data_IF_760058391371
#
_entry.id   IF_760058391371
#
_cell.length_a   1.000
_cell.length_b   1.000
_cell.length_c   1.000
_cell.angle_alpha   90.00
_cell.angle_beta   90.00
_cell.angle_gamma   90.00
#
_symmetry.space_group_name_H-M   'P 1'
#
loop_
_entity.id
_entity.type
_entity.pdbx_description
1 polymer ?
#
# COMPACT_ATOMS: atom_id res chain seq x y z
N UNK A 1 -12.60 2.84 21.22
CA UNK A 1 -12.90 2.12 19.81
C UNK A 1 -11.40 2.44 19.14
N UNK A 2 -11.05 1.12 18.52
CA UNK A 2 -9.78 0.95 17.84
C UNK A 2 -9.93 1.37 16.45
N UNK A 3 -9.27 2.29 16.03
CA UNK A 3 -9.03 2.50 14.73
C UNK A 3 -8.15 1.42 13.76
N UNK A 4 -6.95 1.63 14.31
CA UNK A 4 -5.81 0.62 13.62
C UNK A 4 -4.93 -0.27 14.78
N UNK A 5 -4.24 -1.10 13.67
CA UNK A 5 -3.31 -1.85 15.02
C UNK A 5 -2.04 -2.19 14.13
N UNK A 6 -0.91 -2.25 14.56
CA UNK A 6 0.27 -2.22 14.09
C UNK A 6 0.68 -3.15 14.58
N UNK A 7 1.82 -3.68 13.87
CA UNK A 7 2.68 -4.99 14.15
C UNK A 7 3.98 -4.85 13.54
N UNK A 8 5.11 -4.86 14.86
CA UNK A 8 6.20 -5.46 14.16
C UNK A 8 6.59 -6.19 14.82
N UNK A 9 7.74 -7.03 14.30
CA UNK A 9 8.53 -8.08 15.05
C UNK A 9 10.14 -7.93 14.38
N UNK A 10 10.99 -8.27 15.75
CA UNK A 10 12.26 -7.82 16.15
C UNK A 10 12.44 -9.87 16.10
N UNK A 11 13.63 -10.17 16.56
CA UNK A 11 14.04 -11.39 16.37
C UNK A 11 13.36 -12.43 17.30
N UNK A 12 13.16 -11.83 18.29
CA UNK A 12 12.71 -12.67 20.02
C UNK A 12 10.94 -12.06 19.94
N UNK A 13 10.66 -11.29 19.83
CA UNK A 13 9.83 -10.58 20.24
C UNK A 13 8.61 -10.27 18.97
N UNK A 14 7.20 -9.78 19.72
CA UNK A 14 6.24 -8.91 18.34
C UNK A 14 5.87 -8.05 19.23
N UNK A 15 5.71 -7.16 18.80
CA UNK A 15 5.23 -5.54 19.12
C UNK A 15 4.07 -5.06 18.57
N UNK A 16 2.87 -5.52 19.12
CA UNK A 16 1.48 -4.73 18.71
C UNK A 16 1.45 -3.65 19.63
N UNK A 17 0.45 -3.07 18.47
CA UNK A 17 0.40 -1.16 18.70
C UNK A 17 -1.46 -1.20 18.43
N UNK A 18 -2.14 -0.81 19.52
CA UNK A 18 -3.51 -0.20 19.08
C UNK A 18 -3.75 1.17 19.29
N UNK A 19 -4.16 2.19 18.06
CA UNK A 19 -4.22 3.25 17.92
C UNK A 19 -5.64 3.35 18.29
N UNK A 20 -6.35 3.67 19.34
CA UNK A 20 -7.95 3.98 19.74
C UNK A 20 -8.09 5.45 20.01
N UNK A 21 -9.14 5.53 19.88
CA UNK A 21 -9.88 6.96 20.35
C UNK A 21 -10.48 6.37 21.98
N UNK A 22 -10.23 7.06 22.90
CA UNK A 22 -10.93 6.72 24.57
C UNK A 22 -12.38 6.97 24.18
N UNK A 23 -13.35 6.15 24.64
CA UNK A 23 -15.02 6.72 25.15
C UNK A 23 -14.64 7.76 25.89
N UNK A 24 -15.24 9.13 26.28
CA UNK A 24 -15.68 9.77 27.38
C UNK A 24 -16.76 9.91 28.12
N UNK A 25 -16.48 10.12 28.98
CA UNK A 25 -17.74 9.84 30.14
C UNK A 25 -17.56 11.79 30.30
N UNK A 26 -17.96 12.83 29.34
CA UNK A 26 -18.24 14.28 30.22
C UNK A 26 -18.93 14.28 30.31
N UNK A 27 -20.05 14.84 30.97
CA UNK A 27 -20.98 15.79 30.78
C UNK A 27 -21.04 17.18 29.75
N UNK A 28 -20.17 17.62 29.61
CA UNK A 28 -19.72 18.70 28.90
C UNK A 28 -19.04 17.99 27.95
N UNK A 29 -20.07 18.54 26.50
CA UNK A 29 -19.31 18.60 25.38
C UNK A 29 -17.86 19.09 24.78
N UNK A 30 -17.66 20.32 25.37
CA UNK A 30 -16.54 20.81 25.39
C UNK A 30 -15.59 20.53 25.82
N UNK A 31 -15.70 19.43 26.94
CA UNK A 31 -14.15 18.93 27.09
C UNK A 31 -14.03 17.74 27.42
N UNK A 32 -14.70 17.27 25.92
CA UNK A 32 -14.65 15.66 24.72
C UNK A 32 -13.13 15.69 24.47
N UNK A 33 -12.18 15.59 24.83
CA UNK A 33 -11.21 14.83 24.35
C UNK A 33 -11.21 13.33 23.34
N UNK A 34 -11.35 14.15 22.15
CA UNK A 34 -11.93 13.29 21.13
C UNK A 34 -10.47 12.68 20.20
N UNK A 35 -9.21 13.12 21.52
CA UNK A 35 -8.01 12.93 20.43
C UNK A 35 -7.85 11.26 20.68
N UNK A 36 -7.06 10.86 19.64
CA UNK A 36 -6.49 9.49 19.36
C UNK A 36 -5.54 9.37 20.01
N UNK A 37 -5.45 8.47 20.51
CA UNK A 37 -3.96 7.42 21.48
C UNK A 37 -3.59 6.37 20.82
N UNK A 38 -2.28 6.03 21.11
CA UNK A 38 -1.55 5.16 20.94
C UNK A 38 -1.12 3.82 22.10
N UNK A 39 -0.98 2.61 22.11
CA UNK A 39 -0.24 1.81 22.85
C UNK A 39 0.31 1.04 22.63
N UNK A 40 1.30 0.57 23.11
CA UNK A 40 2.37 -0.68 22.29
C UNK A 40 2.33 -1.10 23.48
N UNK A 41 2.73 -3.06 22.69
CA UNK A 41 3.31 -4.11 24.13
C UNK A 41 3.97 -4.54 23.17
N UNK A 42 5.23 -5.36 24.15
CA UNK A 42 5.84 -5.83 23.31
C UNK A 42 6.15 -7.51 23.85
N UNK A 43 6.17 -8.47 23.23
CA UNK A 43 6.19 -9.61 24.17
C UNK A 43 6.71 -10.78 22.99
N UNK A 44 6.76 -12.13 23.61
CA UNK A 44 7.40 -12.95 23.25
C UNK A 44 6.46 -13.78 21.76
N UNK A 45 5.19 -13.65 21.84
CA UNK A 45 4.12 -14.03 21.17
C UNK A 45 3.07 -12.91 20.67
N UNK A 46 2.10 -13.15 19.81
CA UNK A 46 1.83 -12.74 19.26
C UNK A 46 -0.12 -12.36 19.88
N UNK A 47 0.11 -13.25 20.68
CA UNK A 47 -1.26 -13.34 21.52
C UNK A 47 -1.24 -12.64 22.64
N UNK A 48 0.00 -13.04 23.22
CA UNK A 48 0.35 -12.68 24.24
C UNK A 48 0.90 -10.66 24.32
N UNK A 49 0.78 -10.11 23.11
CA UNK A 49 1.21 -9.00 22.78
C UNK A 49 -0.03 -8.36 22.83
N UNK A 50 -0.80 -9.29 21.92
CA UNK A 50 -2.54 -8.21 22.13
C UNK A 50 -2.90 -8.36 23.13
N UNK A 51 -3.36 -9.36 24.10
CA UNK A 51 -3.84 -9.21 25.62
C UNK A 51 -2.85 -8.13 26.08
N UNK A 52 -1.68 -8.06 26.35
CA UNK A 52 -0.87 -7.26 26.90
C UNK A 52 -1.18 -5.69 26.44
N UNK A 53 -1.24 -5.40 25.36
CA UNK A 53 -1.48 -3.97 24.96
C UNK A 53 -3.40 -3.98 25.32
N UNK A 54 -4.16 -4.60 25.03
CA UNK A 54 -5.56 -4.45 25.80
C UNK A 54 -5.74 -4.13 26.88
N UNK A 55 -4.76 -4.74 27.72
CA UNK A 55 -4.54 -4.28 29.40
C UNK A 55 -4.35 -3.53 29.25
N UNK A 56 -3.59 -2.40 28.40
CA UNK A 56 -2.79 -0.96 28.96
C UNK A 56 -4.23 -0.27 28.45
N UNK A 57 -5.34 -0.53 27.48
CA UNK A 57 -6.50 0.14 27.00
C UNK A 57 -7.25 0.63 28.31
N UNK A 58 -7.61 2.02 28.47
CA UNK A 58 -8.69 1.86 29.67
C UNK A 58 -10.09 1.59 29.55
N UNK A 59 -10.49 1.16 28.33
CA UNK A 59 -11.62 -0.06 28.66
C UNK A 59 -11.23 -1.14 27.74
N UNK A 60 -12.10 -1.83 27.65
CA UNK A 60 -12.26 -3.48 26.82
C UNK A 60 -12.34 -2.55 25.09
N UNK A 61 -11.05 -3.30 24.22
CA UNK A 61 -10.94 -2.90 23.03
C UNK A 61 -12.52 -3.21 22.47
N UNK A 62 -12.97 -2.37 21.45
CA UNK A 62 -13.73 -2.43 20.30
C UNK A 62 -13.23 -2.51 19.29
N UNK A 63 -12.93 -3.65 18.64
CA UNK A 63 -12.33 -3.74 17.30
C UNK A 63 -13.13 -3.61 15.91
N UNK A 64 -14.38 -3.19 16.53
CA UNK A 64 -15.33 -2.50 15.17
C UNK A 64 -14.95 -1.86 14.22
N UNK A 65 -14.52 -0.86 14.64
CA UNK A 65 -13.78 0.29 13.36
C UNK A 65 -11.95 0.28 13.29
N UNK A 66 -11.92 -0.88 13.60
CA UNK A 66 -10.29 -1.32 13.00
C UNK A 66 -10.14 -1.28 11.28
N UNK A 67 -10.21 -0.12 10.80
CA UNK A 67 -9.81 -0.23 9.64
C UNK A 67 -8.82 -0.45 9.13
N UNK A 68 -7.61 0.08 9.56
CA UNK A 68 -6.31 -0.05 9.18
C UNK A 68 -5.30 -1.12 10.13
N UNK A 69 -4.80 -1.51 9.15
CA UNK A 69 -3.51 -2.10 9.63
C UNK A 69 -1.81 -1.31 9.16
N UNK A 70 -1.52 -1.22 9.96
CA UNK A 70 0.32 -0.56 10.15
C UNK A 70 1.07 -2.34 10.21
N UNK A 71 2.25 -2.06 9.26
CA UNK A 71 3.34 -2.86 9.69
C UNK A 71 4.58 -2.19 9.73
N UNK A 72 5.80 -2.77 10.07
CA UNK A 72 6.97 -2.38 10.68
C UNK A 72 7.24 -3.08 9.10
N UNK A 73 8.44 -2.57 8.52
CA UNK A 73 9.26 -2.62 6.86
C UNK A 73 9.80 -4.40 7.47
N UNK A 74 9.92 -4.76 8.34
CA UNK A 74 10.67 -6.68 8.90
C UNK A 74 9.53 -7.70 9.28
N UNK A 75 8.04 -6.87 9.10
CA UNK A 75 7.31 -7.78 9.26
C UNK A 75 6.88 -9.14 8.49
N UNK A 76 7.14 -9.99 9.31
CA UNK A 76 7.00 -11.68 8.44
C UNK A 76 5.89 -11.65 7.36
N UNK A 77 6.00 -12.99 6.54
CA UNK A 77 4.64 -12.99 5.94
C UNK A 77 3.84 -14.31 6.71
N UNK A 78 4.59 -14.98 7.75
CA UNK A 78 3.98 -15.94 8.86
C UNK A 78 3.37 -14.62 10.05
N UNK A 79 3.77 -13.80 10.56
CA UNK A 79 3.31 -12.94 11.62
C UNK A 79 1.95 -11.97 10.75
N UNK A 80 1.71 -11.70 9.88
CA UNK A 80 0.91 -11.46 9.08
C UNK A 80 -0.36 -12.31 8.61
N UNK A 81 0.01 -14.03 8.71
CA UNK A 81 -0.87 -14.97 8.39
C UNK A 81 -1.45 -15.27 9.83
N UNK A 82 -0.52 -15.17 10.56
CA UNK A 82 -1.18 -15.64 12.18
C UNK A 82 -2.10 -14.14 12.83
N UNK A 83 -1.73 -13.19 12.36
CA UNK A 83 -2.91 -11.96 12.36
C UNK A 83 -3.94 -12.44 12.11
N UNK A 84 -3.82 -12.64 10.73
CA UNK A 84 -5.13 -12.91 9.82
C UNK A 84 -5.85 -13.78 10.40
N UNK A 85 -5.23 -14.82 10.74
CA UNK A 85 -6.23 -16.30 11.47
C UNK A 85 -6.98 -15.83 13.24
N UNK A 86 -6.18 -14.75 13.95
CA UNK A 86 -6.64 -14.09 15.06
C UNK A 86 -7.52 -13.35 14.64
N UNK A 87 -7.87 -12.65 13.54
CA UNK A 87 -8.94 -11.67 13.03
C UNK A 87 -9.90 -12.67 12.92
N UNK A 88 -9.92 -13.25 12.10
CA UNK A 88 -10.92 -14.56 11.74
C UNK A 88 -11.34 -15.71 12.73
N UNK A 89 -10.83 -15.73 13.79
CA UNK A 89 -11.50 -16.93 14.72
C UNK A 89 -11.91 -15.89 15.92
N UNK A 90 -11.09 -14.50 16.28
CA UNK A 90 -11.69 -13.94 17.79
C UNK A 90 -12.60 -12.66 17.19
N UNK A 91 -11.83 -12.08 15.72
CA UNK A 91 -12.83 -10.50 15.64
C UNK A 91 -11.84 -9.16 16.10
N UNK A 92 -10.69 -9.68 16.52
CA UNK A 92 -9.79 -8.87 16.65
C UNK A 92 -9.30 -7.84 16.37
N UNK A 93 -9.76 -7.56 14.98
CA UNK A 93 -9.75 -6.59 13.78
C UNK A 93 -10.25 -6.86 12.71
N UNK A 94 -10.02 -6.63 11.48
CA UNK A 94 -10.86 -6.38 10.41
C UNK A 94 -10.04 -7.52 9.34
N UNK A 95 -10.44 -8.30 8.65
CA UNK A 95 -9.70 -8.68 7.47
C UNK A 95 -9.81 -7.60 5.96
N UNK A 96 -10.88 -6.99 6.22
CA UNK A 96 -10.65 -6.39 5.30
C UNK A 96 -10.22 -4.61 6.10
N UNK A 97 -9.63 -4.72 6.96
CA UNK A 97 -8.55 -3.30 7.04
C UNK A 97 -7.46 -3.22 6.38
N UNK A 98 -7.13 -1.76 5.99
CA UNK A 98 -6.58 -1.34 5.12
C UNK A 98 -4.89 -1.35 5.32
N UNK A 99 -4.26 -1.61 4.59
CA UNK A 99 -3.01 -2.09 5.49
C UNK A 99 -1.86 -0.96 4.87
N UNK A 100 -0.71 -0.79 5.45
CA UNK A 100 0.64 0.40 5.03
C UNK A 100 1.49 -0.13 6.08
N UNK A 101 2.84 0.30 5.13
CA UNK A 101 4.08 -0.26 5.95
C UNK A 101 4.14 1.69 6.64
N UNK A 102 4.69 1.02 8.00
CA UNK A 102 5.35 2.75 8.43
C UNK A 102 6.75 2.39 8.44
N UNK A 103 8.02 3.05 8.27
CA UNK A 103 9.48 2.91 8.37
C UNK A 103 9.72 3.47 8.78
N UNK A 104 9.74 2.98 10.51
CA UNK A 104 10.45 3.11 11.44
C UNK A 104 10.49 2.50 12.48
N UNK A 105 11.65 2.36 13.31
CA UNK A 105 11.54 1.43 14.02
C UNK A 105 10.57 1.59 15.71
N UNK A 106 10.19 0.53 16.08
CA UNK A 106 9.67 0.28 16.78
C UNK A 106 9.65 1.30 18.08
N UNK A 107 11.63 1.47 18.57
CA UNK A 107 11.63 1.85 19.67
C UNK A 107 11.82 3.79 19.47
N UNK A 108 12.27 4.11 17.87
CA UNK A 108 11.88 5.31 17.90
C UNK A 108 9.90 5.93 17.48
N UNK A 109 9.03 4.87 17.02
CA UNK A 109 8.28 5.05 16.90
C UNK A 109 7.65 5.59 18.77
N UNK A 110 7.93 4.50 19.37
CA UNK A 110 7.57 4.90 21.11
C UNK A 110 7.85 5.82 21.83
N UNK A 111 9.77 6.57 21.23
CA UNK A 111 9.95 7.91 21.88
C UNK A 111 9.25 8.93 21.17
N UNK A 112 8.92 8.54 19.54
CA UNK A 112 7.94 9.99 18.97
C UNK A 112 6.20 9.90 19.10
N UNK A 113 6.14 8.47 19.94
CA UNK A 113 4.62 8.80 20.52
C UNK A 113 4.59 9.64 22.53
N UNK A 114 5.58 9.58 22.58
CA UNK A 114 6.23 10.40 24.14
C UNK A 114 6.67 12.05 23.50
N UNK A 115 6.85 12.15 22.54
CA UNK A 115 7.44 13.78 22.17
C UNK A 115 6.81 14.56 21.31
N UNK A 116 6.24 14.15 19.87
CA UNK A 116 5.29 14.83 19.48
C UNK A 116 3.99 14.78 19.66
N UNK A 117 3.59 15.77 19.76
CA UNK A 117 2.39 16.22 20.33
C UNK A 117 1.70 15.73 18.81
N UNK A 118 0.30 15.36 19.34
CA UNK A 118 -1.03 14.50 18.55
C UNK A 118 -0.21 13.97 17.37
N UNK A 119 0.86 12.87 17.12
CA UNK A 119 1.10 11.65 16.58
C UNK A 119 -0.08 11.33 15.94
N UNK A 120 -0.76 10.35 16.79
CA UNK A 120 -1.66 8.87 16.72
C UNK A 120 -2.57 10.06 15.82
N UNK A 121 -2.80 11.24 16.03
CA UNK A 121 -4.38 12.05 15.03
C UNK A 121 -3.55 12.27 13.84
N UNK A 122 -2.59 12.55 13.81
CA UNK A 122 -1.87 12.89 12.34
C UNK A 122 -1.62 11.77 11.48
N UNK A 123 -0.89 10.59 12.04
CA UNK A 123 -1.05 8.95 11.75
C UNK A 123 -2.19 8.34 11.35
N UNK A 124 -3.57 8.41 11.78
CA UNK A 124 -4.47 7.76 11.60
C UNK A 124 -5.77 8.88 10.01
N UNK A 125 -4.89 10.45 10.19
CA UNK A 125 -5.36 10.87 9.36
C UNK A 125 -4.37 11.12 7.55
N UNK A 126 -3.23 10.31 7.79
CA UNK A 126 -2.70 10.28 6.71
C UNK A 126 -2.64 8.86 6.04
N UNK A 127 -3.20 7.87 7.26
CA UNK A 127 -3.59 6.11 7.37
C UNK A 127 -4.98 6.88 6.01
N UNK A 128 -6.18 7.79 6.18
CA UNK A 128 -7.22 7.71 5.68
C UNK A 128 -7.04 8.72 4.13
N UNK A 129 -6.07 9.32 4.10
CA UNK A 129 -5.56 9.97 2.95
C UNK A 129 -4.91 8.52 1.96
N UNK A 130 -4.31 8.08 2.48
CA UNK A 130 -3.79 7.25 1.72
C UNK A 130 -4.25 5.68 1.57
N UNK A 131 -5.78 5.63 1.59
CA UNK A 131 -6.96 4.79 1.88
C UNK A 131 -7.03 4.22 0.85
N UNK A 132 -6.97 5.22 -0.30
CA UNK A 132 -7.06 4.42 -2.01
C UNK A 132 -6.03 3.79 -2.68
N UNK A 133 -4.77 3.64 -2.09
CA UNK A 133 -3.76 2.61 -2.72
C UNK A 133 -3.62 1.83 -1.27
N UNK A 134 -4.09 1.39 -0.27
CA UNK A 134 -3.41 0.19 0.71
C UNK A 134 -4.26 -0.77 0.22
N UNK A 135 -3.85 -2.12 0.38
CA UNK A 135 -4.22 -3.46 0.08
C UNK A 135 -5.27 -3.77 1.44
N UNK A 136 -5.80 -4.49 0.97
CA UNK A 136 -6.32 -5.27 2.24
C UNK A 136 -5.50 -6.37 3.21
N UNK A 137 -5.57 -6.73 4.22
CA UNK A 137 -5.04 -7.75 5.00
C UNK A 137 -5.28 -8.96 4.25
N UNK A 138 -6.45 -9.65 3.98
CA UNK A 138 -6.81 -10.87 3.22
C UNK A 138 -6.24 -10.77 1.80
N UNK A 139 -5.28 -9.91 1.44
CA UNK A 139 -5.10 -10.03 -0.12
C UNK A 139 -3.26 -9.55 0.05
N UNK A 140 -2.69 -9.65 1.48
CA UNK A 140 -1.54 -10.16 1.37
C UNK A 140 -0.92 -10.83 1.01
N UNK A 141 -1.15 -12.21 0.49
CA UNK A 141 -0.41 -13.58 -0.22
C UNK A 141 -0.56 -12.94 -1.64
N UNK A 142 -0.84 -12.16 -2.55
CA UNK A 142 -1.34 -12.36 -3.61
C UNK A 142 -0.18 -11.06 -4.44
N UNK A 143 1.02 -10.90 -3.94
CA UNK A 143 1.94 -10.26 -4.37
C UNK A 143 1.04 -8.90 -4.05
N UNK A 144 0.99 -7.73 -3.16
CA UNK A 144 0.21 -6.44 -2.97
C UNK A 144 1.61 -5.11 -2.95
N UNK A 145 1.45 -3.52 -3.82
CA UNK A 145 1.83 -2.87 -3.42
C UNK A 145 1.26 -2.31 -1.56
N UNK A 146 2.25 -1.84 -1.19
CA UNK A 146 2.19 -1.57 -0.26
C UNK A 146 2.54 0.10 0.33
N UNK A 147 1.51 0.93 0.73
CA UNK A 147 1.97 2.34 0.39
C UNK A 147 2.76 2.93 1.94
N UNK A 148 4.15 3.38 1.61
CA UNK A 148 4.95 3.63 2.71
C UNK A 148 4.92 4.95 3.41
N UNK A 149 4.67 5.31 4.93
CA UNK A 149 4.95 6.38 5.40
C UNK A 149 5.86 5.99 6.26
N UNK A 150 6.89 7.04 6.28
CA UNK A 150 7.88 8.51 6.84
C UNK A 150 7.55 8.79 8.23
N UNK A 151 8.15 8.40 9.49
CA UNK A 151 8.31 9.36 10.19
C UNK A 151 9.66 9.82 10.73
N UNK A 152 10.25 11.07 10.15
CA UNK A 152 11.26 11.87 10.39
C UNK A 152 11.11 12.82 11.01
N UNK A 153 11.67 13.16 12.16
CA UNK A 153 11.71 14.58 13.29
C UNK A 153 10.41 15.41 13.20
N UNK A 154 9.98 14.17 14.00
CA UNK A 154 8.19 14.55 14.05
C UNK A 154 7.09 14.22 13.31
N UNK A 155 8.01 14.73 11.88
CA UNK A 155 7.10 14.67 10.72
C UNK A 155 6.36 13.61 9.86
N UNK A 156 5.38 13.30 9.83
CA UNK A 156 4.55 12.11 9.30
C UNK A 156 4.58 12.48 7.37
N UNK A 157 5.16 11.31 7.21
CA UNK A 157 4.61 11.54 5.52
C UNK A 157 4.85 10.35 4.74
N UNK A 158 4.16 10.61 3.60
CA UNK A 158 3.72 9.06 2.35
C UNK A 158 4.28 9.18 1.60
N UNK A 159 5.06 10.33 1.12
CA UNK A 159 6.34 10.32 0.00
C UNK A 159 6.21 10.05 -1.66
N UNK A 160 4.43 9.42 -1.57
CA UNK A 160 3.60 8.82 -2.73
C UNK A 160 5.04 7.39 -2.77
N UNK A 161 5.53 6.91 -1.62
CA UNK A 161 6.29 5.94 -1.72
C UNK A 161 5.66 4.33 -2.00
N UNK A 162 6.34 3.37 -2.21
CA UNK A 162 5.47 2.01 -2.34
C UNK A 162 6.28 0.78 -1.96
N UNK A 163 5.85 -0.42 -1.03
CA UNK A 163 6.50 -1.30 -1.60
C UNK A 163 5.88 -2.43 -1.59
N UNK A 164 6.28 -3.50 -3.00
CA UNK A 164 6.01 -4.40 -3.26
C UNK A 164 6.10 -5.48 -2.14
N UNK A 165 5.09 -6.48 -1.61
CA UNK A 165 5.76 -7.67 -1.16
C UNK A 165 4.94 -8.80 -1.89
N UNK A 166 5.23 -10.01 -1.73
CA UNK A 166 5.05 -10.97 -1.76
C UNK A 166 5.83 -12.29 -0.94
N UNK A 167 5.20 -12.81 -0.56
CA UNK A 167 6.41 -13.78 0.61
C UNK A 167 7.02 -13.33 1.40
N UNK A 168 8.33 -13.71 1.26
CA UNK A 168 9.73 -12.74 1.35
C UNK A 168 10.26 -12.06 0.41
N UNK A 169 9.48 -11.53 -1.13
CA UNK A 169 10.05 -10.78 -1.69
C UNK A 169 9.86 -9.43 -1.78
N UNK A 170 10.66 -8.35 -1.25
CA UNK A 170 10.58 -6.90 -1.21
C UNK A 170 11.05 -5.96 -2.16
N UNK A 171 10.50 -5.32 -2.92
CA UNK A 171 10.67 -4.27 -3.77
C UNK A 171 10.30 -2.82 -3.93
N UNK A 172 11.06 -1.79 -3.13
CA UNK A 172 11.10 -0.41 -3.23
C UNK A 172 11.01 0.28 -4.00
N UNK A 173 9.81 1.10 -3.81
CA UNK A 173 9.65 1.90 -5.26
C UNK A 173 9.46 3.16 -5.03
N UNK A 174 10.04 4.22 -5.72
CA UNK A 174 10.03 5.60 -5.58
C UNK A 174 8.43 6.37 -6.03
N UNK A 175 8.55 7.52 -5.86
CA UNK A 175 7.52 7.89 -6.03
C UNK A 175 6.80 7.61 -7.67
N UNK A 176 7.97 8.07 -8.18
CA UNK A 176 7.88 8.24 -10.09
C UNK A 176 7.37 6.77 -10.30
N UNK A 177 8.21 5.48 -10.38
CA UNK A 177 7.65 4.00 -10.27
C UNK A 177 6.47 3.64 -9.60
N UNK A 178 6.35 4.03 -8.50
CA UNK A 178 4.86 3.70 -7.70
C UNK A 178 3.67 4.43 -8.82
N UNK A 179 3.75 5.39 -9.60
CA UNK A 179 2.63 6.13 -9.80
C UNK A 179 2.43 5.42 -11.08
N UNK A 180 3.57 4.92 -11.94
CA UNK A 180 3.74 4.04 -12.96
C UNK A 180 3.12 2.57 -12.72
N UNK A 181 3.67 2.13 -11.45
CA UNK A 181 2.60 0.68 -11.26
C UNK A 181 1.50 1.04 -10.92
N UNK A 182 0.62 2.04 -10.25
CA UNK A 182 -0.76 2.30 -10.19
C UNK A 182 -1.75 2.63 -11.22
N UNK A 183 -0.70 3.32 -12.14
CA UNK A 183 -1.59 3.27 -13.65
C UNK A 183 -1.61 2.23 -14.38
N UNK A 184 -0.58 1.46 -14.35
CA UNK A 184 -0.52 0.20 -14.89
C UNK A 184 -1.32 -0.69 -14.25
N UNK A 185 -1.72 -0.98 -12.80
CA UNK A 185 -3.07 -1.74 -12.49
C UNK A 185 -4.10 -1.48 -12.17
N UNK A 186 -4.41 -0.21 -13.40
CA UNK A 186 -5.57 0.35 -13.03
C UNK A 186 -6.02 0.75 -11.64
N UNK A 187 -5.23 1.23 -11.00
CA UNK A 187 -5.63 1.68 -10.14
C UNK A 187 -6.64 3.26 -9.96
N UNK A 188 -7.84 3.17 -8.96
CA UNK A 188 -8.69 5.26 -9.48
C UNK A 188 -7.91 5.94 -8.48
N UNK A 189 -7.81 6.59 -8.88
CA UNK A 189 -7.48 7.91 -8.27
C UNK A 189 -6.79 9.04 -9.33
N UNK A 190 -5.95 10.07 -8.75
CA UNK A 190 -5.28 10.91 -9.12
C UNK A 190 -3.79 10.74 -9.18
N UNK A 191 -3.03 10.47 -10.48
CA UNK A 191 -1.56 10.02 -10.44
C UNK A 191 -0.97 11.22 -11.12
N UNK A 192 0.03 11.71 -9.84
CA UNK A 192 1.34 13.06 -10.58
C UNK A 192 2.39 12.04 -10.64
N UNK A 193 2.99 12.35 -11.90
CA UNK A 193 4.43 11.67 -12.36
C UNK A 193 4.69 13.16 -12.76
N UNK A 194 6.21 13.47 -12.46
CA UNK A 194 7.23 14.65 -13.31
C UNK A 194 8.06 13.51 -14.45
N UNK A 195 7.51 14.23 -15.63
CA UNK A 195 7.87 14.42 -17.05
C UNK A 195 8.01 15.50 -17.57
N UNK A 196 9.39 15.00 -18.18
CA UNK A 196 10.11 16.23 -19.20
C UNK A 196 10.49 17.54 -18.25
N UNK A 197 10.58 17.35 -16.94
CA UNK A 197 11.25 18.10 -15.76
C UNK A 197 9.75 18.93 -15.35
N UNK A 198 8.47 18.52 -15.55
CA UNK A 198 7.33 19.00 -15.19
C UNK A 198 6.37 18.01 -15.02
N UNK A 199 4.77 18.23 -13.70
CA UNK A 199 4.36 17.75 -13.67
C UNK A 199 3.27 17.42 -14.50
N UNK A 200 2.90 16.37 -14.57
CA UNK A 200 1.72 15.89 -15.12
C UNK A 200 1.15 15.05 -14.62
N UNK A 201 -0.36 15.10 -14.50
CA UNK A 201 -1.28 14.93 -13.70
C UNK A 201 -2.69 14.16 -14.54
N UNK A 202 -3.17 13.12 -13.80
CA UNK A 202 -3.44 11.63 -14.63
C UNK A 202 -4.73 11.64 -14.05
N UNK A 203 -5.91 12.01 -14.10
CA UNK A 203 -6.73 11.66 -13.31
C UNK A 203 -7.53 10.51 -13.59
N UNK A 204 -7.46 9.46 -14.73
CA UNK A 204 -8.21 8.76 -14.92
C UNK A 204 -7.22 8.17 -15.97
N UNK A 205 -7.11 6.87 -16.11
CA UNK A 205 -6.23 5.96 -16.92
C UNK A 205 -6.93 4.27 -17.39
N UNK A 206 -6.90 4.10 -18.90
CA UNK A 206 -7.48 2.80 -19.16
C UNK A 206 -6.44 2.13 -19.80
N UNK A 207 -5.82 1.19 -19.18
CA UNK A 207 -4.78 0.19 -19.36
C UNK A 207 -5.38 -0.70 -20.49
N UNK A 208 -4.87 -0.91 -22.05
CA UNK A 208 -5.11 -2.02 -22.31
C UNK A 208 -4.01 -3.22 -23.08
N UNK A 209 -4.17 -4.11 -22.85
CA UNK A 209 -3.66 -4.93 -23.65
C UNK A 209 -3.76 -6.00 -24.94
N UNK A 210 -2.17 -5.83 -25.47
CA UNK A 210 -2.56 -6.79 -26.75
C UNK A 210 -2.09 -7.88 -27.20
N UNK A 211 -1.68 -8.79 -26.99
CA UNK A 211 -0.91 -10.12 -27.52
C UNK A 211 -0.77 -10.18 -29.18
N UNK A 212 0.41 -10.52 -29.80
CA UNK A 212 0.36 -10.88 -30.99
C UNK A 212 1.40 -11.85 -31.17
N UNK A 213 1.38 -13.12 -31.04
CA UNK A 213 2.36 -14.45 -30.62
C UNK A 213 2.72 -14.33 -29.21
N UNK A 214 3.71 -13.63 -29.27
CA UNK A 214 5.27 -13.47 -28.48
C UNK A 214 5.03 -11.63 -27.86
N UNK A 215 4.63 -10.99 -28.79
CA UNK A 215 5.06 -9.77 -28.87
C UNK A 215 3.78 -9.07 -28.05
N UNK A 216 3.77 -8.21 -27.14
CA UNK A 216 2.77 -7.43 -26.46
C UNK A 216 2.93 -5.87 -26.40
N UNK A 217 1.34 -5.37 -27.02
CA UNK A 217 1.58 -4.02 -27.18
C UNK A 217 0.21 -3.47 -25.90
N UNK A 218 1.43 -2.63 -24.65
CA UNK A 218 0.47 -1.88 -23.75
C UNK A 218 0.17 -0.66 -24.20
N UNK A 219 -0.98 -0.82 -24.08
CA UNK A 219 -2.30 1.10 -24.62
C UNK A 219 -2.42 2.04 -23.44
N UNK A 220 -1.80 2.90 -22.79
CA UNK A 220 -2.75 3.84 -22.40
C UNK A 220 -3.51 4.92 -22.92
N UNK A 221 -4.66 4.82 -22.58
CA UNK A 221 -5.55 5.88 -22.94
C UNK A 221 -6.38 6.54 -21.53
N UNK A 222 -5.10 8.11 -21.53
CA UNK A 222 -5.00 8.93 -20.00
C UNK A 222 -6.16 10.09 -20.41
N UNK A 223 -6.68 10.62 -19.06
CA UNK A 223 -7.53 11.85 -19.00
C UNK A 223 -6.23 12.66 -17.98
N UNK A 224 -5.81 13.78 -18.47
CA UNK A 224 -5.76 15.13 -17.37
C UNK A 224 -6.15 15.70 -16.14
N UNK A 225 -5.35 15.95 -15.46
CA UNK A 225 -6.06 16.79 -14.52
C UNK A 225 -7.28 18.10 -15.29
N UNK A 226 -7.68 18.33 -14.06
CA UNK A 226 -8.75 19.40 -14.13
C UNK A 226 -7.75 20.72 -14.55
N UNK A 227 -7.94 21.83 -15.39
CA UNK A 227 -7.13 23.13 -15.17
C UNK A 227 -5.48 22.66 -15.88
N UNK A 228 -5.44 21.32 -16.22
CA UNK A 228 -3.51 21.17 -16.21
C UNK A 228 -3.29 21.31 -17.60
N UNK A 229 -2.43 21.61 -18.00
CA UNK A 229 -1.91 21.94 -19.44
C UNK A 229 -1.91 20.30 -20.38
N UNK A 230 -2.16 20.28 -21.33
CA UNK A 230 -2.26 19.37 -22.26
C UNK A 230 -0.76 18.42 -22.62
N UNK A 231 -0.35 17.73 -22.13
CA UNK A 231 0.91 16.78 -22.21
C UNK A 231 1.31 16.45 -23.49
N UNK A 232 2.68 17.27 -23.38
CA UNK A 232 3.40 17.20 -24.96
C UNK A 232 3.91 15.49 -25.63
N UNK A 233 4.21 15.34 -26.63
CA UNK A 233 4.71 14.56 -27.47
C UNK A 233 5.84 13.62 -26.33
N UNK A 234 6.64 14.90 -25.84
CA UNK A 234 8.18 14.24 -24.99
C UNK A 234 7.23 13.69 -24.18
N UNK A 235 6.40 14.25 -23.47
CA UNK A 235 5.85 13.49 -21.89
C UNK A 235 5.24 12.06 -22.34
N UNK A 236 4.67 11.92 -23.78
CA UNK A 236 3.46 11.31 -23.77
C UNK A 236 4.82 9.63 -24.24
N UNK A 237 6.13 10.13 -24.93
CA UNK A 237 7.13 8.85 -24.95
C UNK A 237 7.61 9.33 -23.82
N UNK A 238 7.70 9.91 -22.96
CA UNK A 238 8.63 9.12 -21.78
C UNK A 238 7.83 8.72 -20.58
N UNK A 239 6.49 9.17 -20.54
CA UNK A 239 5.59 7.70 -20.01
C UNK A 239 5.50 6.69 -20.55
N UNK A 240 5.43 6.16 -21.96
CA UNK A 240 5.47 5.16 -22.30
C UNK A 240 6.69 4.28 -22.56
N UNK A 241 7.93 4.75 -22.18
CA UNK A 241 8.82 3.84 -21.61
C UNK A 241 9.40 3.78 -20.24
N UNK A 242 8.88 4.73 -19.44
CA UNK A 242 8.50 4.33 -18.00
C UNK A 242 7.94 3.45 -17.66
N UNK A 243 6.74 3.13 -18.26
CA UNK A 243 5.75 1.84 -18.31
C UNK A 243 6.24 0.93 -18.98
N UNK A 244 6.99 0.70 -19.84
CA UNK A 244 7.64 -0.63 -20.54
C UNK A 244 8.99 -1.18 -19.67
N UNK A 245 9.75 -0.01 -19.48
CA UNK A 245 10.79 -0.29 -18.22
C UNK A 245 10.51 -0.70 -17.01
N UNK A 246 9.19 -0.48 -16.61
CA UNK A 246 8.41 -0.96 -15.37
C UNK A 246 7.89 -2.38 -15.71
N UNK A 247 7.45 -2.43 -16.20
CA UNK A 247 7.21 -3.99 -16.77
C UNK A 247 8.07 -5.11 -17.26
N UNK A 248 9.48 -4.33 -18.23
CA UNK A 248 10.50 -4.89 -17.73
C UNK A 248 11.18 -5.59 -16.55
N UNK A 249 11.31 -4.48 -15.45
CA UNK A 249 12.01 -4.81 -14.30
C UNK A 249 11.28 -6.13 -13.65
N UNK A 250 9.97 -5.46 -13.31
CA UNK A 250 9.12 -6.87 -12.62
C UNK A 250 8.83 -8.10 -13.63
N UNK A 251 9.22 -8.24 -14.74
CA UNK A 251 8.68 -9.40 -15.30
C UNK A 251 10.24 -9.80 -14.80
N UNK A 252 11.76 -9.49 -15.32
CA UNK A 252 13.25 -9.64 -14.61
C UNK A 252 12.91 -10.27 -13.00
N UNK A 253 11.80 -9.77 -12.11
CA UNK A 253 12.23 -10.51 -10.85
C UNK A 253 10.94 -11.17 -10.76
N UNK A 254 10.53 -11.56 -12.00
CA UNK A 254 9.39 -12.69 -11.52
C UNK A 254 8.29 -12.62 -11.54
N UNK A 255 7.79 -11.34 -11.43
CA UNK A 255 6.52 -10.83 -11.39
C UNK A 255 5.76 -10.47 -12.98
N UNK A 256 4.69 -10.87 -13.04
CA UNK A 256 3.62 -10.81 -14.25
C UNK A 256 2.94 -9.11 -13.99
N UNK A 257 3.38 -8.01 -13.67
CA UNK A 257 2.45 -6.95 -13.64
C UNK A 257 1.50 -6.58 -13.99
N UNK A 258 1.32 -7.07 -15.08
CA UNK A 258 0.27 -6.78 -16.30
C UNK A 258 -0.71 -7.74 -16.75
N UNK A 259 -0.61 -9.23 -15.55
CA UNK A 259 -1.00 -10.35 -15.94
C UNK A 259 -0.92 -10.77 -17.49
N UNK A 260 0.25 -10.74 -18.00
CA UNK A 260 0.20 -11.58 -19.39
C UNK A 260 0.08 -12.54 -19.38
N UNK A 261 0.74 -13.69 -18.52
CA UNK A 261 0.19 -15.28 -18.54
C UNK A 261 -1.08 -15.47 -18.50
N UNK A 262 -1.91 -14.64 -17.81
CA UNK A 262 -3.36 -15.33 -17.94
C UNK A 262 -3.73 -14.96 -19.55
N UNK A 263 -3.42 -13.67 -19.60
CA UNK A 263 -3.83 -13.01 -20.66
C UNK A 263 -3.58 -13.89 -21.96
N UNK A 264 -2.22 -14.68 -22.24
CA UNK A 264 -1.77 -15.86 -22.91
C UNK A 264 -2.48 -16.90 -22.57
N UNK A 265 -2.72 -17.34 -21.50
CA UNK A 265 -3.65 -18.33 -21.51
C UNK A 265 -5.43 -18.57 -21.91
N UNK A 266 -6.10 -17.06 -21.60
CA UNK A 266 -7.21 -16.74 -22.23
C UNK A 266 -7.18 -16.65 -23.80
N UNK A 267 -6.41 -16.17 -24.68
CA UNK A 267 -6.17 -15.93 -25.71
C UNK A 267 -5.60 -17.14 -26.69
N UNK A 268 -4.67 -18.13 -25.85
CA UNK A 268 -4.27 -19.19 -26.73
C UNK A 268 -4.85 -20.65 -26.49
N UNK A 269 -5.50 -20.82 -25.17
CA UNK A 269 -6.16 -21.59 -24.13
C UNK A 269 -4.90 -22.10 -23.38
N UNK A 270 -5.06 -22.81 -21.50
CA UNK A 270 -4.29 -23.17 -21.03
C UNK A 270 -3.49 -24.30 -21.29
N UNK A 271 -2.21 -24.28 -20.91
CA UNK A 271 -1.08 -25.23 -21.43
C UNK A 271 -0.72 -24.58 -23.43
N UNK A 272 -1.08 -23.92 -23.30
CA UNK A 272 -0.93 -23.43 -24.65
C UNK A 272 0.05 -21.70 -24.85
N UNK A 273 0.06 -21.15 -23.79
CA UNK A 273 0.96 -20.32 -23.64
C UNK A 273 1.90 -19.84 -24.31
N UNK A 274 1.87 -18.78 -25.12
CA UNK A 274 3.69 -17.92 -25.34
C UNK A 274 3.80 -17.12 -24.47
N UNK A 275 3.33 -16.83 -23.43
CA UNK A 275 4.18 -15.65 -22.46
C UNK A 275 3.78 -16.23 -20.81
N UNK A 276 4.91 -16.55 -20.23
CA UNK A 276 5.48 -17.39 -19.34
C UNK A 276 6.09 -16.70 -18.75
N UNK A 277 6.34 -16.18 -17.13
CA UNK A 277 7.50 -15.56 -16.29
C UNK A 277 8.36 -17.13 -16.62
N UNK A 278 8.51 -17.71 -16.78
CA UNK A 278 9.47 -18.41 -16.87
C UNK A 278 10.60 -18.37 -18.21
N UNK A 279 10.09 -17.50 -19.39
CA UNK A 279 10.99 -17.17 -20.48
C UNK A 279 11.33 -15.51 -20.37
N UNK A 280 12.16 -15.41 -21.35
CA UNK A 280 12.27 -14.04 -21.45
C UNK A 280 10.96 -13.17 -21.66
N UNK A 281 11.72 -11.68 -21.17
CA UNK A 281 10.58 -10.84 -21.33
C UNK A 281 9.99 -10.62 -22.69
N UNK A 282 8.51 -10.86 -23.08
CA UNK A 282 8.07 -10.18 -24.55
C UNK A 282 8.81 -9.08 -24.73
N UNK A 283 8.17 -8.97 -26.23
CA UNK A 283 9.15 -8.00 -27.12
C UNK A 283 7.98 -6.51 -26.71
N UNK A 284 7.91 -5.59 -25.71
CA UNK A 284 6.63 -4.60 -25.25
C UNK A 284 7.11 -3.76 -25.68
N UNK A 285 5.64 -3.17 -26.42
CA UNK A 285 5.64 -1.72 -26.74
C UNK A 285 4.41 -1.04 -26.30
N UNK A 286 5.07 -0.01 -25.78
CA UNK A 286 4.19 1.19 -25.13
C UNK A 286 3.52 2.05 -26.07
N UNK A 287 2.41 1.98 -25.69
CA UNK A 287 1.70 3.63 -26.44
C UNK A 287 0.70 3.92 -25.23
N UNK A 288 0.95 5.90 -25.38
CA UNK A 288 0.42 6.53 -24.45
C UNK A 288 -0.68 7.43 -25.33
N UNK A 289 -1.85 7.57 -25.28
CA UNK A 289 -2.49 9.17 -25.71
C UNK A 289 -2.96 9.62 -24.64
N UNK A 290 -3.33 11.17 -24.51
CA UNK A 290 -3.94 11.75 -23.88
C UNK A 290 -5.52 12.32 -24.43
N UNK A 291 -6.82 11.33 -24.02
CA UNK A 291 -7.46 11.59 -24.85
C UNK A 291 -7.88 13.51 -24.47
N UNK A 292 -8.47 14.07 -25.81
CA UNK A 292 -9.37 15.34 -25.50
C UNK A 292 -10.35 15.20 -24.77
N UNK A 293 -10.54 16.48 -23.90
CA UNK A 293 -11.98 17.22 -23.15
C UNK A 293 -12.99 16.42 -23.53
#
# INVERSE_FOLDING_TARGET
>A
MVRALYLAQNEATVTVGLLYQAPEASADASEASAAMQMRLAEESTLEKALSSVQKKLPQKADYRLCDFLIISENTSEELLSAYESIVLESGRGRAAAKASILAVSTEELEKQLETAEGLPDRLLNELKQESGRMPRLYQHRDGMFWPQLTLQDEELSAAGTSVFRKGEQRIKLDAQQTAVVQLLSGMRGTHTLWLAEEPVTIRRCSVSVTLRGESVCLRLDCQRGDETPQPGAAQCAQLARLCTQTVQSFWQQGIDLVHLQQRSALQYGVGREKITIKNDCPQLQTVVRFLPE
#
